data_IF_324224467639
#
_entry.id   IF_324224467639
#
_cell.length_a   1.000
_cell.length_b   1.000
_cell.length_c   1.000
_cell.angle_alpha   90.00
_cell.angle_beta   90.00
_cell.angle_gamma   90.00
#
_symmetry.space_group_name_H-M   'P 1'
#
loop_
_entity.id
_entity.type
_entity.pdbx_description
1 polymer ?
#
# COMPACT_ATOMS: atom_id res chain seq x y z
N UNK A 1 34.31 -26.64 -34.83
CA UNK A 1 33.45 -25.27 -35.49
C UNK A 1 31.79 -24.81 -35.07
N UNK A 2 31.08 -26.23 -34.46
CA UNK A 2 29.56 -26.00 -33.83
C UNK A 2 29.58 -25.22 -32.42
N UNK A 3 30.81 -24.28 -31.42
CA UNK A 3 30.19 -24.07 -30.59
C UNK A 3 30.33 -22.30 -30.53
N UNK A 4 30.52 -21.66 -31.73
CA UNK A 4 30.64 -20.19 -32.15
C UNK A 4 29.46 -19.70 -32.57
N UNK A 5 28.39 -20.89 -33.22
CA UNK A 5 27.52 -20.52 -34.22
C UNK A 5 25.85 -20.10 -32.76
N UNK A 6 26.59 -20.94 -31.39
CA UNK A 6 24.96 -20.68 -30.51
C UNK A 6 25.44 -19.62 -30.14
N UNK A 7 26.67 -19.17 -29.81
CA UNK A 7 26.74 -17.67 -28.59
C UNK A 7 26.19 -16.91 -29.62
N UNK A 8 26.55 -16.50 -31.14
CA UNK A 8 25.77 -15.30 -31.75
C UNK A 8 24.18 -15.31 -31.66
N UNK A 9 24.35 -16.71 -31.93
CA UNK A 9 21.95 -16.90 -32.21
C UNK A 9 21.73 -15.86 -30.31
N UNK A 10 22.29 -16.50 -29.25
CA UNK A 10 21.36 -16.39 -28.03
C UNK A 10 21.66 -14.18 -28.07
N UNK A 11 23.38 -13.82 -28.44
CA UNK A 11 23.63 -12.04 -28.23
C UNK A 11 22.63 -11.28 -29.50
N UNK A 12 21.75 -12.50 -30.29
CA UNK A 12 21.30 -11.38 -31.50
C UNK A 12 19.36 -11.36 -30.77
N UNK A 13 19.31 -11.83 -29.65
CA UNK A 13 18.37 -12.61 -29.03
C UNK A 13 17.88 -11.64 -28.03
N UNK A 14 18.94 -11.07 -27.27
CA UNK A 14 19.21 -10.21 -26.23
C UNK A 14 19.08 -8.68 -26.64
N UNK A 15 20.07 -8.14 -27.72
CA UNK A 15 19.61 -7.11 -28.73
C UNK A 15 18.46 -6.81 -29.36
N UNK A 16 17.79 -7.93 -29.63
CA UNK A 16 16.28 -7.70 -30.02
C UNK A 16 15.39 -7.24 -28.92
N UNK A 17 15.34 -8.09 -27.77
CA UNK A 17 14.60 -7.42 -26.66
C UNK A 17 14.91 -6.15 -26.03
N UNK A 18 15.86 -5.61 -26.33
CA UNK A 18 16.49 -4.43 -25.90
C UNK A 18 16.08 -3.30 -26.72
N UNK A 19 15.64 -3.31 -27.54
CA UNK A 19 15.14 -2.30 -28.72
C UNK A 19 13.83 -2.52 -29.00
N UNK A 20 12.52 -3.99 -28.70
CA UNK A 20 11.49 -3.46 -28.41
C UNK A 20 10.53 -2.82 -27.38
N UNK A 21 11.54 -1.84 -26.58
CA UNK A 21 10.88 -0.55 -25.58
C UNK A 21 11.33 0.50 -25.73
N UNK A 22 11.71 1.17 -26.90
CA UNK A 22 11.98 2.24 -27.19
C UNK A 22 11.49 2.43 -29.02
N UNK A 23 10.14 3.33 -29.25
CA UNK A 23 9.31 3.88 -30.12
C UNK A 23 8.20 2.88 -30.03
N UNK A 24 7.42 3.27 -29.23
CA UNK A 24 6.01 3.54 -30.21
C UNK A 24 5.11 3.35 -28.99
N UNK A 25 4.36 4.52 -28.52
CA UNK A 25 4.42 5.78 -29.08
C UNK A 25 3.60 7.08 -28.50
N UNK A 26 5.08 7.87 -28.28
CA UNK A 26 4.39 9.21 -27.24
C UNK A 26 4.27 9.91 -28.58
N UNK A 27 3.04 10.00 -28.93
CA UNK A 27 2.56 12.04 -29.90
C UNK A 27 1.84 11.29 -30.48
N UNK A 28 0.35 11.29 -29.85
CA UNK A 28 -1.24 12.08 -30.29
C UNK A 28 -1.58 11.58 -29.05
N UNK A 29 -2.43 12.79 -28.18
CA UNK A 29 -3.13 13.82 -28.70
C UNK A 29 -3.05 15.34 -27.87
N UNK A 30 -2.18 16.21 -27.56
CA UNK A 30 -2.86 17.52 -27.25
C UNK A 30 -3.88 17.92 -28.11
N UNK A 31 -4.64 18.10 -27.57
CA UNK A 31 -6.33 19.09 -29.11
C UNK A 31 -7.25 18.79 -28.11
N UNK A 32 -7.87 19.61 -27.69
CA UNK A 32 -9.34 19.83 -27.47
C UNK A 32 -10.17 18.98 -26.50
N UNK A 33 -11.33 19.41 -25.35
CA UNK A 33 -11.92 20.55 -25.30
C UNK A 33 -12.49 21.08 -23.82
N UNK A 34 -11.79 21.90 -23.08
CA UNK A 34 -12.67 22.31 -21.84
C UNK A 34 -13.85 23.28 -22.64
N UNK A 35 -14.78 23.32 -21.96
CA UNK A 35 -16.11 23.41 -22.27
C UNK A 35 -17.34 22.25 -22.91
N UNK A 36 -18.46 22.34 -21.98
CA UNK A 36 -19.43 23.01 -21.94
C UNK A 36 -20.54 23.34 -20.46
N UNK A 37 -20.20 24.38 -20.16
CA UNK A 37 -21.28 24.61 -18.95
C UNK A 37 -22.68 25.35 -19.46
N UNK A 38 -23.92 24.46 -19.06
CA UNK A 38 -25.29 25.38 -18.99
C UNK A 38 -25.75 25.59 -20.59
N UNK A 39 -26.73 24.66 -20.38
CA UNK A 39 -27.78 25.26 -21.34
C UNK A 39 -28.08 25.88 -23.05
N UNK A 40 -29.48 24.75 -22.92
CA UNK A 40 -30.27 25.08 -24.64
C UNK A 40 -31.55 25.02 -24.08
N UNK A 41 -32.46 25.41 -23.96
CA UNK A 41 -34.05 25.24 -24.08
C UNK A 41 -34.38 25.08 -25.39
N UNK A 42 -35.27 24.10 -25.66
CA UNK A 42 -36.30 23.71 -26.26
C UNK A 42 -35.90 23.02 -27.71
N UNK A 43 -36.31 22.37 -28.16
CA UNK A 43 -37.32 21.77 -29.05
C UNK A 43 -38.25 20.51 -29.01
N UNK A 44 -39.67 21.06 -28.77
CA UNK A 44 -40.57 20.42 -28.40
C UNK A 44 -41.19 19.20 -29.09
N UNK A 45 -40.40 18.07 -29.04
CA UNK A 45 -41.56 16.76 -29.72
C UNK A 45 -41.99 15.61 -28.38
N UNK A 46 -43.05 15.51 -28.44
CA UNK A 46 -43.97 15.08 -27.47
C UNK A 46 -43.65 13.29 -27.50
N UNK A 47 -42.88 12.98 -26.74
CA UNK A 47 -42.71 11.47 -26.99
C UNK A 47 -42.15 11.09 -25.75
N UNK A 48 -42.50 10.06 -24.58
CA UNK A 48 -41.69 9.34 -23.58
C UNK A 48 -41.17 10.35 -22.68
N UNK A 49 -41.75 10.55 -21.81
CA UNK A 49 -41.63 11.08 -19.93
C UNK A 49 -41.00 9.74 -19.68
N UNK A 50 -41.55 8.50 -19.27
CA UNK A 50 -41.35 7.26 -18.66
C UNK A 50 -39.82 6.64 -19.44
N UNK A 51 -39.22 6.73 -20.34
CA UNK A 51 -38.03 6.20 -21.08
C UNK A 51 -36.79 7.24 -20.21
N UNK A 52 -37.00 8.60 -20.60
CA UNK A 52 -35.29 9.17 -20.29
C UNK A 52 -35.58 9.12 -18.49
N UNK A 53 -36.47 9.18 -17.28
CA UNK A 53 -36.38 9.06 -16.57
C UNK A 53 -35.40 7.66 -15.94
N UNK A 54 -35.92 6.58 -16.69
CA UNK A 54 -35.24 5.44 -16.89
C UNK A 54 -33.72 5.52 -17.32
N UNK A 55 -33.37 6.59 -18.36
CA UNK A 55 -32.13 6.84 -18.54
C UNK A 55 -31.20 7.22 -17.27
N UNK A 56 -31.82 8.44 -16.99
CA UNK A 56 -31.06 9.10 -16.13
C UNK A 56 -30.37 8.38 -14.67
N UNK A 57 -31.78 7.84 -14.42
CA UNK A 57 -31.37 6.97 -13.28
C UNK A 57 -30.45 6.00 -13.59
N UNK A 58 -30.41 5.09 -14.68
CA UNK A 58 -29.47 3.78 -14.92
C UNK A 58 -27.94 4.47 -15.42
N UNK A 59 -27.75 5.47 -15.78
CA UNK A 59 -26.45 6.03 -16.17
C UNK A 59 -25.83 6.89 -14.65
N UNK A 60 -26.91 7.10 -13.97
CA UNK A 60 -26.24 7.83 -11.99
C UNK A 60 -26.05 6.18 -11.68
N UNK A 61 -26.92 4.98 -11.71
CA UNK A 61 -26.52 3.95 -11.07
C UNK A 61 -25.59 3.17 -11.89
N UNK A 62 -24.62 3.61 -12.76
CA UNK A 62 -23.99 3.40 -13.78
C UNK A 62 -22.87 3.43 -13.17
N UNK A 63 -22.39 5.05 -13.20
CA UNK A 63 -21.39 5.82 -12.44
C UNK A 63 -21.44 5.78 -10.93
N UNK A 64 -21.88 5.48 -10.24
CA UNK A 64 -21.85 4.73 -8.80
C UNK A 64 -21.41 3.25 -8.96
N UNK A 65 -21.77 2.49 -9.44
CA UNK A 65 -21.22 1.39 -9.73
C UNK A 65 -19.92 1.38 -10.10
N UNK A 66 -19.48 2.16 -11.45
CA UNK A 66 -18.24 2.39 -11.93
C UNK A 66 -16.92 3.13 -10.17
N UNK A 67 -18.16 3.85 -10.15
CA UNK A 67 -16.83 4.36 -8.75
C UNK A 67 -16.46 3.42 -8.05
N UNK A 68 -17.68 2.60 -7.73
CA UNK A 68 -17.33 1.60 -6.12
C UNK A 68 -16.71 0.96 -7.05
N UNK A 69 -16.35 0.10 -8.20
CA UNK A 69 -14.86 -0.66 -8.62
C UNK A 69 -13.59 0.27 -8.68
N UNK A 70 -13.48 1.21 -8.94
CA UNK A 70 -11.96 1.94 -9.45
C UNK A 70 -11.92 2.24 -8.00
N UNK A 71 -12.63 2.51 -7.07
CA UNK A 71 -12.24 2.60 -5.65
C UNK A 71 -11.79 1.25 -5.09
N UNK A 72 -12.25 -0.02 -5.14
CA UNK A 72 -12.01 -1.34 -4.99
C UNK A 72 -10.58 -1.65 -5.39
N UNK A 73 -10.59 -1.08 -6.69
CA UNK A 73 -9.15 -1.29 -7.65
C UNK A 73 -7.63 -1.15 -7.21
N UNK A 74 -8.55 0.46 -6.25
CA UNK A 74 -7.39 1.17 -5.46
C UNK A 74 -6.82 0.68 -4.58
N UNK A 75 -8.00 0.18 -3.92
CA UNK A 75 -7.44 -0.70 -2.69
C UNK A 75 -6.79 -1.59 -2.98
N UNK A 76 -7.17 -2.21 -3.47
CA UNK A 76 -6.61 -3.58 -4.39
C UNK A 76 -4.60 -3.29 -4.59
N UNK A 77 -4.53 -2.41 -5.56
CA UNK A 77 -3.52 -1.86 -5.79
C UNK A 77 -2.43 -1.35 -4.68
N UNK A 78 -2.70 -0.92 -3.52
CA UNK A 78 -2.25 0.35 -2.54
C UNK A 78 -1.80 -1.08 -1.49
N UNK A 79 -2.91 -2.10 -1.63
CA UNK A 79 -2.13 -3.16 -0.39
C UNK A 79 -1.43 -4.17 -1.35
N UNK A 80 -1.50 -4.14 -2.34
CA UNK A 80 -0.13 -4.72 -3.74
C UNK A 80 0.95 -4.25 -3.20
N UNK A 81 0.83 -2.80 -3.39
CA UNK A 81 2.37 -2.26 -3.26
C UNK A 81 2.82 -2.70 -2.07
N UNK A 82 2.12 -2.21 -1.40
CA UNK A 82 2.45 -2.57 0.56
C UNK A 82 3.21 -3.60 0.55
N UNK A 83 2.57 -4.92 -0.09
CA UNK A 83 3.03 -6.04 0.33
C UNK A 83 4.36 -6.30 -0.16
N UNK A 84 4.51 -5.59 -1.51
CA UNK A 84 5.73 -5.86 -2.49
C UNK A 84 6.70 -5.06 -1.55
N UNK A 85 6.39 -3.83 -1.10
CA UNK A 85 7.57 -3.25 0.08
C UNK A 85 7.98 -4.32 1.23
N UNK A 86 6.82 -4.39 1.98
CA UNK A 86 7.28 -5.60 2.74
C UNK A 86 8.04 -6.91 2.23
N UNK A 87 7.54 -7.34 1.08
CA UNK A 87 8.31 -8.24 0.43
C UNK A 87 10.09 -7.99 0.45
N UNK A 88 10.41 -6.50 -0.43
CA UNK A 88 11.66 -6.04 -0.68
C UNK A 88 12.75 -5.87 0.89
N UNK A 89 11.93 -5.21 1.54
CA UNK A 89 12.50 -5.33 3.24
C UNK A 89 12.90 -6.22 3.54
N UNK A 90 11.86 -7.84 3.87
CA UNK A 90 12.22 -8.89 4.38
C UNK A 90 13.57 -9.37 3.26
N UNK A 91 13.59 -9.70 2.23
CA UNK A 91 14.69 -9.89 1.21
C UNK A 91 16.06 -9.12 1.33
N UNK A 92 15.99 -7.72 1.70
CA UNK A 92 16.97 -6.99 2.19
C UNK A 92 17.79 -7.36 3.55
N UNK A 93 16.77 -8.15 4.30
CA UNK A 93 17.30 -8.72 5.58
C UNK A 93 17.84 -10.17 5.33
N UNK A 94 17.48 -10.84 4.68
CA UNK A 94 17.99 -11.81 4.24
C UNK A 94 19.32 -11.96 3.57
N UNK A 95 19.41 -10.71 2.47
CA UNK A 95 20.72 -10.71 2.22
C UNK A 95 21.75 -10.08 2.86
N UNK A 96 21.06 -9.47 3.92
CA UNK A 96 22.38 -8.78 5.37
C UNK A 96 22.61 -10.02 5.65
N UNK A 97 22.36 -11.01 5.50
CA UNK A 97 22.87 -12.21 6.40
C UNK A 97 21.90 -12.42 7.81
N UNK A 98 20.63 -11.78 7.90
CA UNK A 98 20.07 -12.10 9.10
C UNK A 98 19.15 -13.06 8.63
N UNK A 99 18.40 -14.28 9.82
CA UNK A 99 18.43 -15.50 9.55
C UNK A 99 16.91 -15.56 9.28
N UNK A 100 16.31 -16.40 8.79
CA UNK A 100 14.69 -15.99 8.67
C UNK A 100 13.86 -15.89 10.59
N UNK A 101 13.93 -16.58 10.98
CA UNK A 101 13.94 -16.63 12.37
C UNK A 101 13.95 -15.19 13.06
N UNK A 102 14.66 -14.46 12.35
CA UNK A 102 15.08 -13.06 13.40
C UNK A 102 14.04 -12.55 12.98
N UNK A 103 13.16 -12.53 12.08
CA UNK A 103 12.76 -11.68 10.98
C UNK A 103 11.14 -12.09 11.47
N UNK A 104 10.51 -11.08 12.32
CA UNK A 104 8.51 -10.93 12.23
C UNK A 104 8.05 -9.88 11.29
N UNK A 105 6.77 -10.47 11.07
CA UNK A 105 5.83 -9.43 10.16
C UNK A 105 4.66 -9.60 11.08
N UNK A 106 4.25 -8.47 11.26
CA UNK A 106 3.22 -8.37 11.82
C UNK A 106 2.05 -7.40 10.88
N UNK A 107 1.35 -7.73 10.73
CA UNK A 107 -0.41 -7.22 10.02
C UNK A 107 -1.46 -7.00 10.88
N UNK A 108 -2.23 -6.43 11.19
CA UNK A 108 -3.65 -6.26 11.50
C UNK A 108 -4.72 -7.22 11.03
N UNK A 109 -4.63 -7.70 9.63
CA UNK A 109 -5.65 -7.99 9.11
C UNK A 109 -5.51 -9.54 8.45
N UNK A 110 -6.06 -10.28 8.57
CA UNK A 110 -5.96 -12.02 8.44
C UNK A 110 -5.80 -11.95 6.70
N UNK A 111 -6.51 -11.33 5.88
CA UNK A 111 -6.27 -11.36 4.52
C UNK A 111 -5.49 -10.93 4.38
N UNK A 112 -4.25 -10.17 4.48
CA UNK A 112 -3.32 -9.33 4.15
C UNK A 112 -1.98 -10.34 4.88
N UNK A 113 -2.37 -10.79 5.90
CA UNK A 113 -1.36 -11.77 5.94
C UNK A 113 -1.09 -13.05 5.55
N UNK A 114 -2.34 -13.38 4.74
CA UNK A 114 -2.39 -14.51 4.01
C UNK A 114 -1.89 -13.93 2.65
N UNK A 115 -2.17 -13.13 2.35
CA UNK A 115 -2.14 -12.08 0.89
C UNK A 115 -0.17 -12.40 1.10
N UNK A 116 0.69 -11.54 1.72
CA UNK A 116 1.77 -11.67 2.23
C UNK A 116 2.75 -13.12 2.03
N UNK A 117 2.23 -13.70 2.62
CA UNK A 117 2.83 -14.90 3.01
C UNK A 117 2.75 -15.89 1.40
N UNK A 118 1.34 -15.68 0.58
CA UNK A 118 1.78 -16.20 -0.64
C UNK A 118 2.47 -14.98 -2.08
N UNK A 119 2.28 -14.33 -1.54
CA UNK A 119 3.67 -13.01 -2.12
C UNK A 119 4.69 -13.31 -2.44
N UNK A 120 5.38 -13.74 -0.92
CA UNK A 120 6.18 -13.97 -0.50
C UNK A 120 7.34 -15.26 -1.13
N UNK A 121 6.00 -16.49 -1.51
CA UNK A 121 6.33 -17.61 -1.90
C UNK A 121 6.25 -17.60 -3.26
N UNK A 122 5.58 -17.24 -4.04
CA UNK A 122 5.32 -16.71 -5.76
C UNK A 122 5.87 -15.83 -6.10
N UNK A 123 6.37 -14.97 -5.35
CA UNK A 123 7.10 -13.58 -6.01
C UNK A 123 7.99 -13.30 -5.45
N UNK A 124 8.90 -13.72 -4.36
CA UNK A 124 10.12 -13.76 -3.95
C UNK A 124 11.08 -13.98 -4.68
N UNK A 125 12.20 -12.89 -4.66
CA UNK A 125 13.56 -13.09 -5.08
C UNK A 125 14.16 -14.23 -4.28
N UNK A 126 13.94 -14.84 -3.73
CA UNK A 126 15.15 -15.64 -3.12
C UNK A 126 14.70 -16.98 -3.11
N UNK A 127 14.98 -18.24 -2.53
CA UNK A 127 14.26 -19.89 -1.78
C UNK A 127 12.89 -19.07 -1.01
N UNK A 128 11.88 -20.00 -2.00
CA UNK A 128 10.93 -20.15 -1.36
C UNK A 128 11.00 -20.34 0.55
N UNK A 129 12.03 -21.31 0.61
CA UNK A 129 12.25 -22.07 1.67
C UNK A 129 12.00 -20.76 3.11
N UNK A 130 13.56 -19.92 2.24
CA UNK A 130 13.46 -18.74 3.12
C UNK A 130 12.82 -18.12 4.28
N UNK A 131 11.58 -17.87 3.18
CA UNK A 131 10.86 -17.16 3.40
C UNK A 131 9.08 -17.83 4.29
N UNK A 132 9.21 -18.88 4.00
CA UNK A 132 8.75 -19.64 4.90
C UNK A 132 9.17 -19.93 6.25
N UNK A 133 9.88 -20.00 6.54
CA UNK A 133 10.34 -19.52 7.99
C UNK A 133 10.52 -18.14 8.39
N UNK A 134 10.08 -17.18 7.77
CA UNK A 134 9.54 -15.81 8.37
C UNK A 134 8.52 -15.97 9.17
N UNK A 135 7.97 -15.47 9.88
CA UNK A 135 6.93 -15.45 10.75
C UNK A 135 5.95 -14.36 10.34
N UNK A 136 4.54 -14.85 9.92
CA UNK A 136 3.83 -13.58 9.50
C UNK A 136 3.00 -13.74 10.26
N UNK A 137 2.21 -12.86 11.34
CA UNK A 137 0.77 -13.28 12.09
C UNK A 137 0.26 -12.29 12.74
N UNK A 138 -1.01 -11.77 13.16
CA UNK A 138 -1.40 -10.56 13.90
C UNK A 138 -0.82 -10.15 14.75
N UNK A 139 -1.26 -8.88 15.35
CA UNK A 139 -0.44 -8.42 16.41
C UNK A 139 -1.22 -9.08 17.87
N UNK A 140 -2.05 -9.85 17.82
CA UNK A 140 -2.54 -10.62 18.92
C UNK A 140 -1.76 -11.99 18.97
N UNK A 141 -1.68 -12.67 17.78
CA UNK A 141 -0.98 -13.49 17.81
C UNK A 141 0.51 -13.37 18.16
N UNK A 142 0.93 -12.57 17.89
CA UNK A 142 2.80 -11.97 18.40
C UNK A 142 2.75 -11.64 19.87
N UNK A 143 1.58 -11.58 20.80
CA UNK A 143 1.84 -11.48 22.53
C UNK A 143 2.65 -12.22 23.16
N UNK A 144 3.46 -11.68 23.86
CA UNK A 144 4.89 -12.40 24.54
C UNK A 144 5.80 -13.19 23.67
N UNK A 145 5.49 -12.96 22.36
CA UNK A 145 6.83 -13.27 21.79
C UNK A 145 7.49 -12.12 21.33
N UNK A 146 8.82 -12.22 20.54
CA UNK A 146 9.70 -11.48 20.31
C UNK A 146 10.45 -11.40 19.31
N UNK A 147 10.92 -10.86 18.41
CA UNK A 147 11.93 -10.88 17.10
C UNK A 147 13.04 -9.92 17.30
N UNK A 148 14.10 -10.18 16.31
CA UNK A 148 15.43 -8.83 16.41
C UNK A 148 14.56 -8.24 15.29
N UNK A 149 13.87 -8.74 14.30
CA UNK A 149 13.36 -7.30 13.38
C UNK A 149 12.16 -7.47 13.55
N UNK A 150 11.49 -6.40 13.05
CA UNK A 150 9.78 -6.24 12.74
C UNK A 150 9.34 -5.43 11.61
N UNK A 151 8.56 -6.10 10.80
CA UNK A 151 8.14 -5.52 9.68
C UNK A 151 6.88 -5.06 9.77
N UNK A 152 6.05 -3.70 10.14
CA UNK A 152 4.59 -4.16 10.80
C UNK A 152 3.65 -2.75 9.27
N UNK A 153 3.05 -4.15 8.53
CA UNK A 153 2.26 -3.38 7.54
C UNK A 153 0.80 -2.94 7.98
N UNK A 154 0.97 -2.12 7.86
CA UNK A 154 -0.51 -0.96 7.99
C UNK A 154 -1.69 -1.25 7.60
N UNK A 155 -1.62 -1.56 5.72
CA UNK A 155 -2.35 -1.87 4.76
C UNK A 155 -3.61 -0.83 4.67
N UNK A 156 -4.01 0.56 5.44
CA UNK A 156 -5.09 1.29 5.55
C UNK A 156 -4.92 2.22 4.59
N UNK A 157 -6.02 2.64 4.04
CA UNK A 157 -5.95 3.28 2.33
C UNK A 157 -6.98 4.17 2.81
N UNK A 158 -7.66 3.90 3.58
CA UNK A 158 -9.58 4.04 2.94
C UNK A 158 -9.34 5.64 4.32
N UNK A 159 -9.84 7.10 3.68
CA UNK A 159 -9.91 8.03 4.44
C UNK A 159 -11.38 8.10 4.98
N UNK A 160 -12.29 7.64 4.48
CA UNK A 160 -13.81 7.50 5.42
C UNK A 160 -13.97 6.19 6.45
N UNK A 161 -13.65 5.49 6.29
CA UNK A 161 -13.78 4.19 7.29
C UNK A 161 -12.23 4.14 8.10
N UNK A 162 -12.69 4.61 9.47
CA UNK A 162 -11.69 4.77 10.02
C UNK A 162 -10.54 3.81 10.21
N UNK A 163 -9.68 3.61 10.91
CA UNK A 163 -8.25 3.21 11.09
C UNK A 163 -8.12 1.44 11.22
N UNK A 164 -9.87 1.15 12.10
CA UNK A 164 -10.33 0.01 12.95
C UNK A 164 -8.85 -0.51 13.60
N UNK A 165 -8.44 -1.51 13.32
CA UNK A 165 -7.87 -2.54 14.42
C UNK A 165 -6.55 -1.79 14.93
N UNK A 166 -5.84 -0.51 14.24
CA UNK A 166 -5.40 0.38 14.30
C UNK A 166 -4.75 1.41 15.25
N UNK A 167 -6.78 1.81 15.57
CA UNK A 167 -7.36 2.50 16.44
C UNK A 167 -7.01 2.26 17.68
N UNK A 168 -6.25 0.64 18.33
CA UNK A 168 -6.46 0.48 19.69
C UNK A 168 -4.95 0.78 19.86
N UNK A 169 -4.37 1.05 20.86
CA UNK A 169 -3.05 2.29 21.46
C UNK A 169 -2.21 0.91 22.53
N UNK A 170 -3.07 0.33 22.51
CA UNK A 170 -3.13 -1.88 23.55
C UNK A 170 -2.10 -2.39 22.22
N UNK A 171 -2.94 -2.53 21.24
CA UNK A 171 -2.26 -3.41 20.10
C UNK A 171 -0.92 -2.85 19.43
N UNK A 172 -1.07 -1.15 18.86
CA UNK A 172 0.41 -0.52 18.74
C UNK A 172 1.41 -0.60 19.56
N UNK A 173 0.48 -0.33 20.84
CA UNK A 173 2.36 -1.04 22.33
C UNK A 173 2.49 -2.33 21.10
N UNK A 174 2.16 -3.35 21.79
CA UNK A 174 2.44 -4.20 22.18
C UNK A 174 3.07 -4.46 20.50
N UNK A 175 2.75 -4.09 19.56
CA UNK A 175 3.49 -4.23 17.56
C UNK A 175 4.95 -3.58 17.73
N UNK A 176 4.69 -2.48 18.25
CA UNK A 176 6.22 -1.62 18.50
C UNK A 176 6.87 -1.68 19.58
N UNK A 177 6.42 -2.68 20.50
CA UNK A 177 7.28 -3.41 21.52
C UNK A 177 7.84 -5.01 21.39
N UNK A 178 7.63 -5.41 20.13
CA UNK A 178 7.70 -6.55 19.40
C UNK A 178 9.60 -6.86 18.65
N UNK A 179 9.80 -5.76 18.59
CA UNK A 179 11.76 -5.72 17.88
C UNK A 179 12.56 -5.49 19.03
N UNK A 180 13.65 -6.32 18.76
CA UNK A 180 14.89 -6.18 20.02
C UNK A 180 15.79 -5.00 19.15
N UNK A 181 16.20 -5.44 17.96
CA UNK A 181 17.11 -4.22 17.44
C UNK A 181 16.54 -3.24 16.13
N UNK A 182 15.60 -3.76 15.56
CA UNK A 182 14.50 -2.67 14.57
C UNK A 182 12.96 -2.70 14.51
N UNK A 183 12.67 -2.02 13.92
CA UNK A 183 11.55 -1.72 13.55
C UNK A 183 11.28 -1.02 12.31
N UNK A 184 10.25 -1.43 11.20
CA UNK A 184 9.85 -0.66 9.52
C UNK A 184 8.73 -1.12 9.75
N UNK A 185 7.97 0.54 9.81
CA UNK A 185 6.45 0.46 9.19
C UNK A 185 6.28 0.92 7.86
N UNK A 186 5.20 0.04 7.63
CA UNK A 186 5.19 0.42 5.80
C UNK A 186 3.52 0.77 6.04
N UNK A 187 3.04 1.95 5.84
CA UNK A 187 1.56 1.96 5.94
C UNK A 187 1.67 3.41 5.03
N UNK A 188 0.63 4.25 4.75
CA UNK A 188 0.21 5.37 3.76
C UNK A 188 -0.05 6.25 5.36
N UNK A 189 0.80 7.50 5.30
CA UNK A 189 0.88 8.46 6.23
C UNK A 189 0.07 9.40 6.67
N UNK A 190 -1.02 9.68 5.24
CA UNK A 190 -2.21 10.66 5.26
C UNK A 190 -3.53 9.96 5.87
N UNK A 191 -3.47 8.74 5.62
CA UNK A 191 -4.44 7.61 6.57
C UNK A 191 -4.14 7.81 7.63
N UNK A 192 -3.03 7.42 7.96
CA UNK A 192 -2.92 6.83 9.74
C UNK A 192 -2.76 8.29 10.45
N UNK A 193 -2.74 9.17 10.11
CA UNK A 193 -2.21 10.68 10.81
C UNK A 193 -3.44 11.29 11.04
N UNK A 194 -4.66 10.77 10.29
CA UNK A 194 -5.87 11.23 10.85
C UNK A 194 -6.39 10.61 12.44
N UNK A 195 -5.85 9.37 13.23
CA UNK A 195 -5.59 9.15 14.10
C UNK A 195 -4.41 9.88 14.85
N UNK A 196 -4.84 10.53 16.57
CA UNK A 196 -4.50 11.17 17.30
C UNK A 196 -2.96 10.44 17.45
N UNK A 197 -3.03 9.10 18.01
CA UNK A 197 -1.98 8.26 18.54
C UNK A 197 -0.80 8.41 17.25
N UNK A 198 -1.50 7.74 16.27
CA UNK A 198 -0.92 7.68 14.69
C UNK A 198 0.06 8.71 14.52
N UNK A 199 -0.78 10.08 14.50
CA UNK A 199 0.12 11.39 14.40
C UNK A 199 0.83 11.94 15.41
N UNK A 200 0.82 11.59 16.52
CA UNK A 200 1.96 11.28 17.65
C UNK A 200 3.32 10.90 16.74
N UNK A 201 3.01 9.57 16.81
CA UNK A 201 3.76 8.19 15.83
C UNK A 201 4.65 9.37 14.63
N UNK A 202 3.88 9.45 14.03
CA UNK A 202 4.51 9.86 12.53
C UNK A 202 4.79 11.35 12.78
N UNK A 203 4.72 11.90 13.55
CA UNK A 203 5.46 13.09 14.10
C UNK A 203 6.63 13.37 14.79
N UNK A 204 6.74 12.29 15.67
CA UNK A 204 8.17 11.67 16.13
C UNK A 204 8.92 11.13 15.23
N UNK A 205 8.60 10.29 13.95
CA UNK A 205 9.65 9.48 13.72
C UNK A 205 10.14 10.52 11.92
N UNK A 206 9.48 11.54 11.98
CA UNK A 206 9.31 12.48 11.16
C UNK A 206 10.76 13.50 12.00
N UNK A 207 10.32 13.85 13.01
CA UNK A 207 11.54 15.05 13.97
C UNK A 207 12.83 13.94 13.89
N UNK A 208 12.91 12.23 14.16
CA UNK A 208 13.92 11.82 14.10
C UNK A 208 14.72 11.33 12.89
N UNK A 209 14.33 12.28 11.89
CA UNK A 209 14.50 12.20 10.54
C UNK A 209 14.36 10.31 9.69
N UNK A 210 13.64 9.75 10.52
CA UNK A 210 12.95 7.97 9.79
C UNK A 210 11.55 7.97 9.46
N UNK A 211 11.36 8.89 9.10
CA UNK A 211 10.00 9.52 7.98
C UNK A 211 10.58 9.18 6.71
N UNK A 212 10.27 8.16 6.10
CA UNK A 212 10.90 7.92 4.01
C UNK A 212 10.19 7.68 3.69
N UNK A 213 10.35 8.02 2.09
CA UNK A 213 9.72 7.29 0.95
C UNK A 213 10.93 7.05 -0.02
N UNK A 214 10.65 6.94 -1.12
CA UNK A 214 11.14 6.33 -2.70
C UNK A 214 11.37 4.73 -2.62
N UNK A 215 12.85 4.66 -3.04
CA UNK A 215 13.09 3.05 -3.52
C UNK A 215 13.71 2.78 -2.18
N UNK A 216 13.83 1.49 -2.31
CA UNK A 216 14.67 0.58 -0.93
C UNK A 216 16.07 1.03 -0.84
N UNK A 217 16.57 1.61 -2.11
CA UNK A 217 18.06 1.85 -2.51
C UNK A 217 18.41 2.85 -2.73
N UNK A 218 17.32 3.92 -2.15
CA UNK A 218 17.65 5.56 -2.28
C UNK A 218 16.25 6.20 -1.51
N UNK A 219 16.41 5.29 -0.32
CA UNK A 219 15.27 6.66 0.51
C UNK A 219 15.47 7.82 1.05
N UNK A 220 14.55 8.86 1.03
CA UNK A 220 14.52 9.92 1.10
C UNK A 220 13.81 10.46 2.08
N UNK A 221 14.04 11.64 3.16
CA UNK A 221 13.10 11.78 4.18
C UNK A 221 11.64 12.41 3.43
N UNK A 222 10.47 12.12 3.84
CA UNK A 222 9.46 12.12 3.51
C UNK A 222 8.78 13.84 3.74
N UNK A 223 8.85 14.52 2.16
CA UNK A 223 8.08 16.17 2.77
C UNK A 223 6.67 16.15 3.00
N UNK A 224 6.02 15.39 3.17
CA UNK A 224 4.81 14.66 3.75
C UNK A 224 4.58 16.07 5.39
N UNK A 225 3.42 16.92 5.35
CA UNK A 225 2.89 18.04 6.40
C UNK A 225 1.84 17.18 6.99
N UNK A 226 2.03 17.24 8.22
CA UNK A 226 0.40 16.61 9.24
C UNK A 226 -0.03 17.76 10.02
N UNK A 227 -1.21 17.90 10.22
CA UNK A 227 -1.68 18.70 11.19
C UNK A 227 -1.14 18.36 12.32
N UNK A 228 -0.95 19.57 13.42
CA UNK A 228 -0.61 19.57 14.58
C UNK A 228 -0.79 18.32 15.62
N UNK A 229 -0.31 17.78 16.02
CA UNK A 229 -0.96 16.49 16.73
C UNK A 229 -1.96 16.99 18.50
N UNK A 230 -3.10 16.78 18.32
CA UNK A 230 -3.87 16.93 19.49
C UNK A 230 -3.57 16.41 20.50
N UNK A 231 -3.60 16.84 21.86
CA UNK A 231 -3.28 16.28 23.17
C UNK A 231 -4.19 15.13 23.31
N UNK A 232 -3.43 14.09 23.67
CA UNK A 232 -3.90 12.93 23.70
C UNK A 232 -4.97 13.04 25.43
N UNK A 233 -6.27 13.29 24.91
CA UNK A 233 -7.06 12.97 26.65
C UNK A 233 -6.89 11.99 27.33
N UNK A 234 -6.44 11.70 28.15
CA UNK A 234 -6.22 10.45 29.05
C UNK A 234 -7.85 10.37 29.47
N UNK A 235 -8.97 9.58 29.12
CA UNK A 235 -10.12 9.36 29.50
C UNK A 235 -10.39 8.46 30.62
N UNK A 236 -9.07 7.73 30.65
CA UNK A 236 -9.18 6.85 32.08
C UNK A 236 -8.91 7.35 33.34
N UNK A 237 -9.27 8.36 33.56
CA UNK A 237 -9.43 9.18 35.17
C UNK A 237 -10.36 9.68 35.43
N UNK A 238 -11.35 9.78 34.84
CA UNK A 238 -13.08 9.53 35.46
C UNK A 238 -13.62 8.86 36.37
N UNK A 239 -13.71 8.51 37.56
CA UNK A 239 -14.28 7.81 38.63
C UNK A 239 -13.56 7.84 39.61
N UNK A 240 -14.80 8.64 40.06
CA UNK A 240 -15.21 9.20 41.45
C UNK A 240 -14.34 10.17 42.53
N UNK A 241 -15.36 11.54 42.25
CA UNK A 241 -15.83 11.79 44.13
C UNK A 241 -17.34 12.71 43.67
#
# INVERSE_FOLDING_TARGET
MMKAAATEKENARSEAVEKELRVDGCKRWQGNLYKTLFGTIAKKQKTDKRSALTEEEEATTTEVKQRDLDIIRTYDLLRQTETANVEKIATRFLRSNIKPEQIGIITPYEGQRAYIVQYMQYSGSLNKKLYQEIEVASVDAFQGREKDYIILSCVRSNEHQGIGFLNDPRRLNVALTRARFGIIIVGNPKVLSKQPLWNHLLTYFKEQKCLVEGPLNNLKESMIQFSKPRKLVNTSNCTIM
#
